data_IF_899640865304
#
_entry.id   IF_899640865304
#
_cell.length_a   1.000
_cell.length_b   1.000
_cell.length_c   1.000
_cell.angle_alpha   90.00
_cell.angle_beta   90.00
_cell.angle_gamma   90.00
#
_symmetry.space_group_name_H-M   'P 1'
#
loop_
_entity.id
_entity.type
_entity.pdbx_description
1 polymer ?
#
# COMPACT_ATOMS: atom_id res chain seq x y z
N UNK A 1 11.83 -2.91 -9.32
CA UNK A 1 13.29 -2.95 -8.45
C UNK A 1 13.06 -1.74 -7.98
N UNK A 2 12.85 -1.31 -6.87
CA UNK A 2 12.46 0.06 -6.39
C UNK A 2 14.00 0.60 -6.70
N UNK A 3 14.15 1.60 -7.04
CA UNK A 3 15.01 2.23 -7.04
C UNK A 3 15.36 3.26 -5.87
N UNK A 4 15.26 3.56 -5.24
CA UNK A 4 16.19 4.36 -3.66
C UNK A 4 15.78 4.29 -2.48
N UNK A 5 16.73 4.03 -1.89
CA UNK A 5 16.94 4.32 -0.35
C UNK A 5 17.52 6.08 -0.67
N UNK A 6 16.60 6.77 -0.22
CA UNK A 6 16.65 7.99 -0.31
C UNK A 6 17.63 8.08 1.30
N UNK A 7 19.04 8.32 1.33
CA UNK A 7 19.44 9.32 2.81
C UNK A 7 18.91 10.77 3.44
N UNK A 8 18.28 10.10 4.05
CA UNK A 8 17.79 12.02 4.62
C UNK A 8 18.36 12.44 5.55
N UNK A 9 19.05 13.06 5.84
CA UNK A 9 20.33 13.27 6.98
C UNK A 9 19.43 14.71 7.53
N UNK A 10 18.77 14.77 9.27
CA UNK A 10 18.79 15.72 9.49
C UNK A 10 19.27 15.85 11.21
N UNK A 11 19.36 17.71 11.00
CA UNK A 11 20.44 17.76 11.78
C UNK A 11 20.18 18.38 13.22
N UNK A 12 18.21 18.12 13.60
CA UNK A 12 17.96 18.35 14.64
C UNK A 12 17.17 16.93 14.88
N UNK A 13 16.43 17.25 16.00
CA UNK A 13 15.92 15.79 16.39
C UNK A 13 14.37 16.09 15.57
N UNK A 14 13.83 14.92 15.15
CA UNK A 14 12.64 14.61 14.16
C UNK A 14 11.27 13.84 14.95
N UNK A 15 10.01 14.24 15.29
CA UNK A 15 9.07 13.55 15.62
C UNK A 15 8.57 13.16 14.18
N UNK A 16 8.50 11.69 13.59
CA UNK A 16 7.60 11.33 12.35
C UNK A 16 5.87 11.11 13.43
N UNK A 17 5.13 11.39 12.30
CA UNK A 17 4.36 10.66 12.22
C UNK A 17 3.59 10.11 11.38
N UNK A 18 3.55 8.79 10.65
CA UNK A 18 3.07 8.47 9.85
C UNK A 18 1.69 7.13 9.48
N UNK A 19 1.22 7.73 8.82
CA UNK A 19 -0.55 6.65 8.34
C UNK A 19 -0.04 5.61 6.91
N UNK A 20 -0.10 4.49 7.31
CA UNK A 20 -0.15 3.59 6.29
C UNK A 20 -1.42 2.93 5.80
N UNK A 21 -1.84 3.21 4.42
CA UNK A 21 -2.87 2.30 4.04
C UNK A 21 -2.63 1.19 3.63
N UNK A 22 -3.58 -0.06 3.82
CA UNK A 22 -3.66 -0.75 2.85
C UNK A 22 -3.76 -0.94 2.16
N UNK A 23 -3.62 -2.05 1.16
CA UNK A 23 -4.04 -1.94 -0.55
C UNK A 23 -4.86 -1.53 -0.60
N UNK A 24 -4.79 -1.18 -1.98
CA UNK A 24 -6.58 -0.36 -2.61
C UNK A 24 -6.57 1.17 -1.39
N UNK A 25 -6.47 1.00 -0.26
CA UNK A 25 -6.86 1.90 0.60
C UNK A 25 -6.81 3.60 0.49
N UNK A 26 -5.94 4.36 -0.20
CA UNK A 26 -5.42 5.09 -0.32
C UNK A 26 -6.63 5.48 -1.99
N UNK A 27 -6.79 4.08 -2.84
CA UNK A 27 -7.53 5.17 -3.79
C UNK A 27 -9.35 5.29 -3.84
N UNK A 28 -9.53 4.97 -2.17
CA UNK A 28 -10.53 5.53 -1.29
C UNK A 28 -10.71 6.71 -1.37
N UNK A 29 -9.63 7.61 -1.36
CA UNK A 29 -9.56 9.36 -1.38
C UNK A 29 -9.22 9.97 -2.29
N UNK A 30 -8.65 9.52 -3.70
CA UNK A 30 -8.02 9.53 -4.65
C UNK A 30 -8.50 9.38 -5.61
N UNK A 31 -8.80 9.72 -6.92
CA UNK A 31 -8.83 9.35 -8.04
C UNK A 31 -7.40 9.64 -8.78
N UNK A 32 -6.35 10.04 -8.38
CA UNK A 32 -5.07 10.01 -9.12
C UNK A 32 -4.67 8.75 -9.23
N UNK A 33 -3.59 7.92 -9.82
CA UNK A 33 -3.46 7.01 -10.79
C UNK A 33 -1.99 6.47 -9.25
N UNK A 34 -2.52 5.71 -8.86
CA UNK A 34 -1.40 5.34 -7.61
C UNK A 34 0.27 4.81 -7.87
N UNK A 35 0.06 4.52 -9.71
CA UNK A 35 1.72 4.45 -10.09
C UNK A 35 2.09 5.62 -10.48
N UNK A 36 1.68 6.52 -10.45
CA UNK A 36 2.31 8.02 -10.24
C UNK A 36 3.10 8.38 -9.05
N UNK A 37 2.59 7.77 -7.60
CA UNK A 37 3.34 8.14 -6.19
C UNK A 37 4.56 7.07 -5.93
N UNK A 38 4.59 5.80 -6.67
CA UNK A 38 5.46 4.27 -6.67
C UNK A 38 6.79 5.56 -6.48
N UNK A 39 7.56 5.48 -5.40
CA UNK A 39 9.32 5.68 -5.31
C UNK A 39 9.28 7.35 -4.99
N UNK A 40 8.13 7.73 -5.19
CA UNK A 40 7.93 9.71 -5.26
C UNK A 40 7.64 9.65 -3.69
N UNK A 41 8.34 11.09 -3.54
CA UNK A 41 7.73 11.98 -2.28
C UNK A 41 6.83 13.30 -2.76
N UNK A 42 5.51 13.53 -2.44
CA UNK A 42 4.58 13.83 -2.74
C UNK A 42 4.12 14.74 -1.54
N UNK A 43 4.37 16.15 -1.87
CA UNK A 43 4.08 17.18 -0.94
C UNK A 43 2.36 16.68 -0.83
N UNK A 44 1.54 17.29 0.55
CA UNK A 44 0.48 17.26 0.93
C UNK A 44 -0.16 18.26 0.25
N UNK A 45 0.50 19.53 -0.35
CA UNK A 45 0.05 20.76 -1.41
C UNK A 45 -0.01 20.34 -2.63
N UNK A 46 0.21 18.89 -2.93
CA UNK A 46 0.01 18.34 -4.14
C UNK A 46 -1.63 17.13 -4.07
N UNK A 47 -1.95 16.82 -2.71
CA UNK A 47 -2.88 16.25 -2.32
C UNK A 47 -3.25 16.97 -1.44
N UNK A 48 -3.95 18.23 -2.10
CA UNK A 48 -4.59 19.03 -0.90
C UNK A 48 -6.47 18.91 -0.92
N UNK A 49 -6.51 18.55 -2.23
CA UNK A 49 -8.01 17.76 -2.30
C UNK A 49 -8.32 17.05 -1.24
N UNK A 50 -7.30 16.20 -0.70
CA UNK A 50 -7.30 15.07 0.36
C UNK A 50 -7.41 15.36 1.68
N UNK A 51 -5.86 16.16 1.65
CA UNK A 51 -5.09 16.94 2.65
C UNK A 51 -4.82 18.22 3.03
N UNK A 52 -6.07 18.95 3.22
CA UNK A 52 -6.38 20.68 3.27
C UNK A 52 -4.89 21.15 4.07
N UNK A 53 -4.69 22.40 4.14
CA UNK A 53 -4.22 23.34 4.84
C UNK A 53 -4.85 22.77 6.94
N UNK A 54 -5.97 23.20 6.73
CA UNK A 54 -6.81 23.18 8.22
C UNK A 54 -6.27 21.20 8.83
N UNK A 55 -6.25 20.56 7.94
CA UNK A 55 -5.92 19.19 8.27
C UNK A 55 -4.22 19.20 8.98
N UNK A 56 -3.80 19.89 8.32
CA UNK A 56 -2.17 19.74 8.68
C UNK A 56 -2.07 20.91 10.07
N UNK A 57 -2.21 21.82 9.93
CA UNK A 57 -2.75 22.76 10.93
C UNK A 57 -3.22 21.67 12.27
N UNK A 58 -4.19 21.47 12.52
CA UNK A 58 -4.83 20.91 13.38
C UNK A 58 -3.87 19.15 14.15
N UNK A 59 -3.26 18.42 12.79
CA UNK A 59 -2.69 17.94 13.65
C UNK A 59 -0.86 18.31 13.68
N UNK A 60 -0.43 19.38 13.44
CA UNK A 60 0.84 19.77 14.31
C UNK A 60 0.35 20.26 15.32
N UNK A 61 -0.59 20.87 15.97
CA UNK A 61 -1.40 21.47 17.60
C UNK A 61 -0.80 20.19 18.32
N UNK A 62 -1.11 18.64 17.85
CA UNK A 62 -1.04 18.03 18.74
C UNK A 62 0.22 17.46 19.29
N UNK A 63 0.03 17.68 20.45
CA UNK A 63 1.64 17.18 21.52
C UNK A 63 1.52 15.21 21.57
N UNK A 64 0.72 14.90 21.51
CA UNK A 64 0.28 13.04 22.12
C UNK A 64 0.00 12.55 20.51
N UNK A 65 0.73 11.15 20.36
CA UNK A 65 0.03 10.58 19.39
C UNK A 65 -1.05 9.75 19.58
N UNK A 66 -1.66 9.78 20.48
CA UNK A 66 -3.08 9.68 20.50
C UNK A 66 -4.05 10.68 20.14
N UNK A 67 -3.71 11.41 20.40
CA UNK A 67 -4.41 13.20 19.53
C UNK A 67 -4.16 13.17 18.14
N UNK A 68 -3.03 12.87 17.67
CA UNK A 68 -2.74 12.59 16.45
C UNK A 68 -4.23 12.00 15.85
N UNK A 69 -3.80 10.50 16.35
CA UNK A 69 -4.35 9.22 15.92
C UNK A 69 -5.72 9.84 15.85
N UNK A 70 -6.48 10.10 16.34
CA UNK A 70 -7.99 10.64 16.67
C UNK A 70 -7.95 11.95 15.57
N UNK A 71 -7.13 12.88 15.55
CA UNK A 71 -7.47 14.05 14.30
C UNK A 71 -7.38 13.22 12.86
N UNK A 72 -6.35 12.28 12.75
CA UNK A 72 -6.32 11.45 11.14
C UNK A 72 -7.54 10.83 10.94
N UNK A 73 -8.23 10.28 12.18
CA UNK A 73 -9.35 8.95 11.71
C UNK A 73 -10.44 10.15 11.86
N UNK A 74 -10.84 11.09 12.48
CA UNK A 74 -11.73 11.81 12.51
C UNK A 74 -11.85 12.57 11.20
N UNK A 75 -10.71 13.14 10.33
CA UNK A 75 -10.10 13.72 9.45
C UNK A 75 -10.82 12.67 8.21
N UNK A 76 -9.99 11.49 8.15
CA UNK A 76 -10.55 10.58 6.79
C UNK A 76 -11.92 9.60 6.92
N UNK A 77 -12.29 9.74 7.73
CA UNK A 77 -13.59 9.26 7.93
C UNK A 77 -14.48 10.44 7.50
N UNK A 78 -14.46 11.54 8.06
CA UNK A 78 -15.50 12.78 7.83
C UNK A 78 -15.20 13.05 5.97
N UNK A 79 -13.93 12.70 5.34
CA UNK A 79 -13.73 12.96 4.28
C UNK A 79 -14.21 11.49 3.58
N UNK A 80 -14.37 10.55 3.58
CA UNK A 80 -15.20 9.45 2.96
C UNK A 80 -16.35 9.15 3.54
N UNK A 81 -17.40 9.67 4.13
CA UNK A 81 -18.57 10.15 4.65
C UNK A 81 -18.87 10.94 3.64
N UNK A 82 -18.31 12.38 3.12
CA UNK A 82 -18.68 12.89 2.09
C UNK A 82 -18.21 12.19 0.77
N UNK A 83 -17.42 11.62 0.10
CA UNK A 83 -16.43 11.61 -0.68
C UNK A 83 -16.56 10.28 -0.97
N UNK A 84 -17.04 9.00 -0.58
CA UNK A 84 -16.90 7.37 -0.66
C UNK A 84 -16.84 7.16 -2.06
N UNK A 85 -15.38 6.63 -2.27
CA UNK A 85 -15.49 5.80 -3.54
C UNK A 85 -14.83 4.33 -3.34
N UNK A 86 -15.85 3.72 -3.28
CA UNK A 86 -15.55 2.09 -3.37
C UNK A 86 -14.07 2.18 -4.21
N UNK A 87 -13.28 1.13 -3.82
CA UNK A 87 -11.78 0.54 -3.95
C UNK A 87 -12.63 -0.53 -5.32
N UNK A 88 -12.14 -0.48 -6.46
CA UNK A 88 -12.40 -1.29 -7.40
C UNK A 88 -12.80 -2.80 -7.10
N UNK A 89 -13.86 -3.33 -7.27
CA UNK A 89 -14.00 -4.65 -6.41
C UNK A 89 -13.27 -5.68 -7.27
N UNK A 90 -13.10 -6.03 -8.30
CA UNK A 90 -11.97 -6.98 -9.31
C UNK A 90 -10.35 -6.53 -8.79
N UNK A 91 -10.30 -5.41 -8.46
CA UNK A 91 -8.79 -5.61 -7.89
C UNK A 91 -8.81 -5.35 -6.63
N UNK A 92 -9.68 -5.06 -5.24
CA UNK A 92 -9.86 -5.39 -4.03
C UNK A 92 -9.75 -6.92 -4.29
N UNK A 93 -10.54 -7.56 -4.90
CA UNK A 93 -10.91 -9.33 -4.95
C UNK A 93 -9.33 -9.99 -5.73
N UNK A 94 -8.86 -9.78 -6.23
CA UNK A 94 -7.52 -9.70 -6.84
C UNK A 94 -6.32 -9.71 -5.67
N UNK A 95 -6.51 -8.60 -5.07
CA UNK A 95 -5.29 -8.06 -3.68
C UNK A 95 -5.55 -8.95 -2.30
N UNK A 96 -6.46 -9.27 -2.07
CA UNK A 96 -6.94 -10.38 -1.50
C UNK A 96 -6.31 -11.57 -1.44
N UNK A 97 -6.63 -12.12 -3.29
CA UNK A 97 -6.37 -13.22 -3.72
C UNK A 97 -5.30 -13.71 -3.44
N UNK A 98 -4.10 -12.23 -3.81
CA UNK A 98 -2.73 -12.22 -3.86
C UNK A 98 -2.00 -12.65 -2.05
N UNK A 99 -2.79 -11.96 -1.27
CA UNK A 99 -2.17 -12.02 0.20
C UNK A 99 -2.78 -13.47 0.52
N UNK A 100 -3.95 -13.99 0.49
CA UNK A 100 -4.19 -15.71 0.89
C UNK A 100 -3.54 -16.27 0.45
N UNK A 101 -2.83 -16.44 -0.84
CA UNK A 101 -1.98 -17.33 -1.27
C UNK A 101 -0.45 -17.43 -1.02
N UNK A 102 -0.39 -15.66 -0.13
CA UNK A 102 1.10 -15.46 -0.09
C UNK A 102 1.82 -15.10 -1.25
N UNK A 103 1.24 -14.56 -2.53
CA UNK A 103 1.92 -14.16 -3.36
C UNK A 103 2.25 -15.54 -4.46
N UNK A 104 1.81 -16.60 -4.32
CA UNK A 104 1.98 -17.67 -4.98
C UNK A 104 0.89 -17.93 -6.18
N UNK A 105 -0.12 -17.57 -6.19
CA UNK A 105 -0.86 -17.11 -7.23
C UNK A 105 -0.59 -17.05 -8.41
N UNK A 106 -0.36 -17.55 -9.46
CA UNK A 106 0.13 -16.91 -10.67
C UNK A 106 -1.02 -16.01 -11.50
N UNK A 107 -0.54 -15.19 -11.97
CA UNK A 107 -1.57 -13.93 -12.54
C UNK A 107 -2.75 -14.28 -13.18
N UNK A 108 -2.13 -15.39 -14.26
CA UNK A 108 -3.22 -15.79 -14.92
C UNK A 108 -4.76 -16.66 -14.47
N UNK A 109 -4.16 -17.38 -13.20
CA UNK A 109 -5.08 -17.74 -12.68
C UNK A 109 -6.35 -16.64 -12.05
N UNK A 110 -5.22 -15.51 -11.31
CA UNK A 110 -6.21 -14.36 -10.74
C UNK A 110 -7.00 -13.63 -12.21
N UNK A 111 -6.79 -13.78 -13.11
CA UNK A 111 -7.51 -13.24 -14.65
C UNK A 111 -8.87 -13.83 -14.87
N UNK A 112 -8.80 -15.43 -14.66
CA UNK A 112 -10.05 -16.39 -14.71
C UNK A 112 -10.96 -16.20 -14.03
N UNK A 113 -10.65 -15.91 -12.24
CA UNK A 113 -11.88 -15.23 -11.24
C UNK A 113 -12.09 -14.17 -11.38
N UNK A 114 -11.42 -13.24 -12.03
CA UNK A 114 -11.69 -11.40 -11.86
C UNK A 114 -12.55 -11.18 -13.42
N UNK A 115 -12.47 -12.34 -14.10
CA UNK A 115 -13.41 -11.99 -15.55
C UNK A 115 -13.00 -11.05 -16.32
N UNK A 116 -11.88 -10.41 -16.52
CA UNK A 116 -11.30 -9.74 -17.15
C UNK A 116 -10.37 -9.86 -17.98
N UNK A 117 -9.62 -8.96 -19.15
CA UNK A 117 -8.93 -9.60 -19.84
C UNK A 117 -7.17 -8.69 -19.54
N UNK A 118 -6.56 -9.51 -19.97
CA UNK A 118 -5.22 -9.19 -19.15
C UNK A 118 -4.82 -7.25 -19.24
N UNK A 119 -5.07 -6.83 -20.49
CA UNK A 119 -4.56 -5.91 -20.36
C UNK A 119 -5.58 -4.71 -19.44
N UNK A 120 -6.77 -4.88 -19.20
CA UNK A 120 -7.33 -4.54 -18.80
C UNK A 120 -6.98 -4.15 -17.10
N UNK A 121 -6.96 -6.10 -16.72
CA UNK A 121 -6.91 -5.89 -15.24
C UNK A 121 -5.68 -5.32 -14.63
N UNK A 122 -4.52 -5.96 -15.76
CA UNK A 122 -2.89 -4.94 -15.10
C UNK A 122 -2.99 -3.47 -15.37
N UNK A 123 -4.27 -2.49 -16.14
CA UNK A 123 -3.84 -0.96 -16.34
C UNK A 123 -4.68 -0.99 -14.88
N UNK A 124 -6.24 -1.45 -14.77
CA UNK A 124 -6.59 -1.05 -13.32
C UNK A 124 -5.89 -1.55 -11.91
N UNK A 125 -5.54 -2.90 -11.80
CA UNK A 125 -4.58 -2.72 -10.66
C UNK A 125 -3.67 -2.14 -10.69
N UNK A 126 -2.96 -1.57 -11.68
CA UNK A 126 -1.88 -0.76 -11.48
C UNK A 126 -2.12 1.01 -10.94
N UNK A 127 -3.42 1.10 -11.81
CA UNK A 127 -3.83 2.17 -11.22
C UNK A 127 -4.56 2.55 -9.43
N UNK A 128 -4.72 1.35 -9.38
CA UNK A 128 -5.55 1.14 -7.74
C UNK A 128 -4.57 0.54 -7.08
N UNK A 129 -3.61 0.32 -6.39
CA UNK A 129 -2.29 -0.44 -6.08
C UNK A 129 -1.01 0.39 -6.42
N UNK A 130 -0.79 0.90 -7.15
CA UNK A 130 0.40 1.55 -8.21
C UNK A 130 1.38 0.40 -8.68
N UNK A 131 1.04 -1.24 -8.33
CA UNK A 131 2.10 -2.12 -9.13
C UNK A 131 1.30 -2.79 -9.85
N UNK A 132 2.04 -3.24 -10.51
CA UNK A 132 1.32 -4.24 -11.56
C UNK A 132 0.83 -5.54 -10.87
N UNK A 133 0.42 -6.68 -11.01
CA UNK A 133 -0.61 -7.85 -9.69
C UNK A 133 0.90 -8.77 -9.92
N UNK A 134 1.65 -8.78 -11.15
CA UNK A 134 3.05 -9.44 -11.26
C UNK A 134 4.03 -8.65 -10.07
N UNK A 135 4.55 -7.64 -9.69
CA UNK A 135 5.10 -6.74 -8.83
C UNK A 135 4.72 -7.13 -7.83
N UNK A 136 2.91 -6.52 -7.31
CA UNK A 136 2.69 -7.17 -6.14
C UNK A 136 2.67 -8.26 -5.94
N UNK A 137 2.60 -9.50 -5.94
CA UNK A 137 2.82 -10.69 -5.78
C UNK A 137 4.21 -10.82 -5.33
N UNK A 138 5.24 -10.27 -5.98
CA UNK A 138 6.38 -10.51 -5.46
C UNK A 138 6.64 -10.27 -4.31
N UNK A 139 6.22 -8.89 -4.06
CA UNK A 139 6.39 -8.17 -2.60
C UNK A 139 5.79 -8.94 -1.97
N UNK A 140 4.51 -9.41 -1.88
CA UNK A 140 3.56 -10.16 -0.93
C UNK A 140 3.99 -11.56 -0.61
N UNK A 141 5.05 -12.07 -1.60
CA UNK A 141 5.95 -13.60 -1.66
C UNK A 141 7.17 -13.22 -0.59
N UNK A 142 8.07 -12.17 -0.82
CA UNK A 142 9.34 -11.46 -0.36
C UNK A 142 8.49 -11.21 1.23
N UNK A 143 7.59 -10.62 1.84
CA UNK A 143 7.26 -10.10 2.85
C UNK A 143 7.00 -11.63 3.63
N UNK A 144 6.35 -12.79 3.07
CA UNK A 144 5.92 -14.18 3.67
C UNK A 144 7.25 -14.92 3.65
N UNK A 145 8.32 -14.30 2.99
CA UNK A 145 9.58 -15.27 3.36
C UNK A 145 10.50 -14.43 4.29
N UNK A 146 10.29 -13.33 4.48
CA UNK A 146 10.49 -12.17 5.30
C UNK A 146 10.29 -13.02 7.20
N UNK A 147 9.04 -13.33 6.83
CA UNK A 147 7.95 -13.36 8.02
C UNK A 147 8.32 -14.92 8.37
N UNK A 148 8.49 -15.88 7.33
CA UNK A 148 8.86 -17.07 7.95
C UNK A 148 10.46 -17.01 8.05
N UNK A 149 11.70 -16.40 8.16
CA UNK A 149 12.94 -15.99 8.33
C UNK A 149 12.52 -15.93 9.68
N UNK A 150 11.61 -14.73 10.60
CA UNK A 150 11.81 -13.76 11.56
C UNK A 150 10.99 -15.25 12.52
N UNK A 151 10.38 -16.15 11.83
CA UNK A 151 9.55 -17.08 12.84
C UNK A 151 9.92 -18.52 13.48
N UNK A 152 10.90 -19.26 12.18
CA UNK A 152 11.79 -20.15 12.04
C UNK A 152 13.15 -20.02 13.12
N UNK A 153 13.19 -20.62 13.94
CA UNK A 153 14.34 -20.31 14.76
C UNK A 153 15.68 -21.61 14.21
N UNK A 154 15.12 -22.01 13.15
CA UNK A 154 15.80 -22.92 12.78
C UNK A 154 15.90 -22.79 10.61
N UNK A 155 15.71 -21.78 10.48
CA UNK A 155 15.31 -21.69 9.14
C UNK A 155 16.74 -21.74 8.36
N UNK A 156 16.52 -22.39 7.37
CA UNK A 156 17.57 -22.56 6.59
C UNK A 156 17.19 -21.65 5.12
N UNK A 157 17.51 -20.80 4.46
CA UNK A 157 17.20 -19.78 3.50
C UNK A 157 16.97 -20.78 2.27
N UNK A 158 17.68 -22.22 1.95
CA UNK A 158 16.85 -22.38 0.86
C UNK A 158 15.40 -22.97 0.88
N UNK A 159 15.14 -23.93 2.45
CA UNK A 159 14.02 -24.08 2.23
C UNK A 159 12.97 -23.09 2.57
N UNK A 160 13.65 -22.07 3.35
CA UNK A 160 12.47 -21.07 3.58
C UNK A 160 12.22 -20.14 1.84
N UNK A 161 13.15 -20.27 0.99
CA UNK A 161 12.78 -19.78 -0.50
C UNK A 161 11.62 -20.71 -1.35
N UNK A 162 12.17 -22.40 -0.97
CA UNK A 162 11.24 -23.42 -1.74
C UNK A 162 9.78 -23.04 -1.03
N UNK A 163 9.78 -22.58 0.50
CA UNK A 163 8.85 -22.54 0.74
C UNK A 163 7.57 -21.04 0.38
N UNK A 164 8.55 -20.17 0.36
CA UNK A 164 7.85 -19.25 0.07
C UNK A 164 7.25 -18.87 -1.37
N UNK A 165 7.89 -19.93 -2.35
CA UNK A 165 7.23 -20.26 -3.62
C UNK A 165 8.22 -19.74 -4.53
N UNK A 166 10.13 -19.56 -3.69
CA UNK A 166 10.95 -19.19 -4.92
C UNK A 166 11.69 -20.45 -5.16
N UNK A 167 11.75 -20.71 -6.84
CA UNK A 167 12.40 -21.70 -7.85
C UNK A 167 12.94 -21.03 -8.54
#
# INVERSE_FOLDING_TARGET
MTKYSELVTYTESIHMFGVRFLPCGLSCFTNLPLHEFVNSRVSTNEMKAVFDDTFIEKLGEQKHVTDRIRVVEEYLLAYLARHYQPADSHVAMAVNMINHSKGKRSVRSLMDDVCLCQRHFERKFKHYTGFTPKEYSRIVKFKNAVELLRTTTSANLLTTAVDAGYY
#
